data_IF_625864409417
#
_entry.id   IF_625864409417
#
_cell.length_a   1.000
_cell.length_b   1.000
_cell.length_c   1.000
_cell.angle_alpha   90.00
_cell.angle_beta   90.00
_cell.angle_gamma   90.00
#
_symmetry.space_group_name_H-M   'P 1'
#
loop_
_entity.id
_entity.type
_entity.pdbx_description
1 polymer ?
#
# COMPACT_ATOMS: atom_id res chain seq x y z
N UNK A 1 14.64 7.58 -38.63
CA UNK A 1 13.15 7.66 -38.97
C UNK A 1 12.71 7.87 -37.50
N UNK A 2 12.42 8.93 -37.54
CA UNK A 2 12.19 9.78 -35.85
C UNK A 2 10.57 8.94 -35.51
N UNK A 3 10.19 9.34 -34.19
CA UNK A 3 9.01 9.15 -33.70
C UNK A 3 7.73 9.81 -33.81
N UNK A 4 8.39 10.71 -34.56
CA UNK A 4 7.25 11.67 -34.81
C UNK A 4 6.30 11.98 -36.75
N UNK A 5 6.82 10.66 -37.14
CA UNK A 5 6.54 10.24 -38.42
C UNK A 5 5.41 9.31 -38.54
N UNK A 6 5.21 8.52 -37.51
CA UNK A 6 4.37 7.43 -36.98
C UNK A 6 3.09 7.94 -36.46
N UNK A 7 2.94 8.62 -35.89
CA UNK A 7 2.31 9.35 -34.50
C UNK A 7 1.40 10.56 -35.18
N UNK A 8 2.07 11.44 -35.94
CA UNK A 8 0.80 12.68 -36.33
C UNK A 8 0.58 13.47 -35.29
N UNK A 9 -0.61 13.80 -34.90
CA UNK A 9 -1.18 14.54 -34.42
C UNK A 9 -0.68 14.35 -32.91
N UNK A 10 -0.37 13.36 -32.30
CA UNK A 10 -0.54 12.58 -31.12
C UNK A 10 1.23 12.56 -30.47
N UNK A 11 1.66 13.02 -31.78
CA UNK A 11 3.26 12.86 -31.19
C UNK A 11 4.05 13.49 -29.99
N UNK A 12 3.35 14.93 -30.41
CA UNK A 12 3.77 15.82 -29.01
C UNK A 12 3.06 15.45 -28.21
N UNK A 13 2.02 14.93 -27.40
CA UNK A 13 1.12 14.27 -26.38
C UNK A 13 1.68 12.85 -25.75
N UNK A 14 2.38 12.07 -26.56
CA UNK A 14 2.85 10.97 -26.24
C UNK A 14 3.97 11.07 -25.46
N UNK A 15 5.19 12.25 -26.19
CA UNK A 15 6.14 12.73 -25.41
C UNK A 15 6.06 12.81 -24.35
N UNK A 16 5.23 14.06 -23.87
CA UNK A 16 4.65 14.42 -22.70
C UNK A 16 4.41 13.37 -22.00
N UNK A 17 3.08 12.73 -22.28
CA UNK A 17 3.53 11.62 -21.13
C UNK A 17 4.34 10.92 -20.66
N UNK A 18 5.36 10.22 -22.03
CA UNK A 18 6.58 9.58 -21.67
C UNK A 18 7.68 10.55 -20.64
N UNK A 19 7.55 11.72 -20.73
CA UNK A 19 8.49 12.56 -20.19
C UNK A 19 7.88 12.62 -18.81
N UNK A 20 6.60 13.39 -18.67
CA UNK A 20 5.67 13.13 -17.34
C UNK A 20 6.22 11.77 -16.89
N UNK A 21 6.24 10.54 -17.17
CA UNK A 21 6.19 8.84 -16.45
C UNK A 21 7.36 9.04 -16.37
N UNK A 22 8.53 9.30 -16.84
CA UNK A 22 10.03 9.58 -16.85
C UNK A 22 9.95 10.37 -15.49
N UNK A 23 9.64 10.78 -14.98
CA UNK A 23 9.82 12.08 -13.91
C UNK A 23 9.36 11.69 -12.76
N UNK A 24 8.07 10.87 -13.66
CA UNK A 24 7.11 10.10 -11.86
C UNK A 24 8.31 8.81 -11.43
N UNK A 25 8.65 8.07 -12.52
CA UNK A 25 9.52 7.24 -11.94
C UNK A 25 10.77 7.30 -11.08
N UNK A 26 11.57 8.67 -11.69
CA UNK A 26 12.19 9.52 -10.67
C UNK A 26 11.83 9.61 -9.53
N UNK A 27 10.99 10.47 -9.41
CA UNK A 27 10.57 10.85 -8.04
C UNK A 27 9.95 9.42 -7.26
N UNK A 28 9.58 8.44 -7.79
CA UNK A 28 9.00 7.73 -6.86
C UNK A 28 10.30 6.68 -6.37
N UNK A 29 11.61 6.95 -6.57
CA UNK A 29 12.82 6.40 -5.80
C UNK A 29 13.28 6.87 -4.96
N UNK A 30 12.48 7.80 -4.60
CA UNK A 30 12.79 9.33 -3.56
C UNK A 30 14.14 9.39 -3.30
N UNK A 31 15.23 8.85 -4.41
CA UNK A 31 16.36 9.55 -4.31
C UNK A 31 17.19 11.06 -4.61
N UNK A 32 18.18 12.08 -4.33
CA UNK A 32 18.06 13.08 -5.34
C UNK A 32 18.62 13.02 -6.55
N UNK A 33 18.57 13.68 -6.96
CA UNK A 33 19.33 14.22 -8.64
C UNK A 33 20.44 14.29 -8.77
N UNK A 34 21.15 15.10 -7.25
CA UNK A 34 22.45 15.42 -7.13
C UNK A 34 22.52 15.50 -5.74
N UNK A 35 23.73 15.94 -5.71
CA UNK A 35 24.22 16.19 -4.28
C UNK A 35 24.03 17.08 -3.75
N UNK A 36 23.32 18.11 -4.71
CA UNK A 36 22.54 19.33 -3.93
C UNK A 36 21.14 18.91 -2.79
N UNK A 37 20.77 17.65 -3.58
CA UNK A 37 19.87 17.20 -2.20
C UNK A 37 20.32 17.19 -1.26
N UNK A 38 21.15 16.79 -0.54
CA UNK A 38 21.95 16.71 0.37
C UNK A 38 21.84 18.59 1.35
N UNK A 39 22.13 19.33 1.07
CA UNK A 39 21.86 20.72 1.09
C UNK A 39 20.61 20.81 1.77
N UNK A 40 19.73 20.04 1.33
CA UNK A 40 17.96 21.17 1.70
C UNK A 40 18.04 20.37 3.17
N UNK A 41 18.47 19.51 3.72
CA UNK A 41 18.65 19.07 4.57
C UNK A 41 18.95 20.05 5.76
N UNK A 42 19.70 20.90 5.33
CA UNK A 42 20.56 21.50 6.63
C UNK A 42 19.71 23.20 5.77
N UNK A 43 18.58 23.25 5.03
CA UNK A 43 18.07 24.45 4.62
C UNK A 43 19.69 25.31 3.82
N UNK A 44 20.20 24.70 3.32
CA UNK A 44 21.18 25.23 2.22
C UNK A 44 20.97 24.74 0.42
N UNK A 45 20.09 26.21 -0.01
CA UNK A 45 19.71 26.46 -1.05
C UNK A 45 20.39 26.19 -2.08
N UNK A 46 20.89 24.96 -2.68
CA UNK A 46 21.84 24.47 -4.24
C UNK A 46 20.95 24.03 -4.84
N UNK A 47 22.06 24.53 -6.22
CA UNK A 47 21.31 24.07 -7.63
C UNK A 47 22.53 23.12 -8.36
N UNK A 48 22.21 22.04 -9.02
CA UNK A 48 23.49 21.64 -9.51
C UNK A 48 23.08 21.81 -11.04
N UNK A 49 23.94 22.64 -12.10
CA UNK A 49 23.82 22.28 -13.14
C UNK A 49 24.49 21.21 -13.94
N UNK A 50 24.48 20.67 -14.46
CA UNK A 50 25.65 19.56 -16.25
C UNK A 50 24.80 19.98 -17.57
N UNK A 51 26.17 19.81 -17.85
CA UNK A 51 25.96 19.83 -19.06
C UNK A 51 25.37 18.09 -19.80
N UNK A 52 24.80 18.36 -20.83
CA UNK A 52 24.31 17.16 -21.46
C UNK A 52 25.09 17.55 -22.85
N UNK A 53 25.78 16.16 -23.59
CA UNK A 53 26.04 16.27 -24.56
C UNK A 53 27.37 15.20 -24.70
N UNK A 54 26.99 14.33 -25.73
CA UNK A 54 28.42 12.95 -25.96
C UNK A 54 29.28 13.25 -26.23
N UNK A 55 29.37 14.67 -27.31
CA UNK A 55 30.79 15.23 -27.54
C UNK A 55 30.77 16.63 -27.01
N UNK A 56 32.31 16.32 -26.15
CA UNK A 56 32.85 17.22 -25.28
C UNK A 56 33.68 18.40 -26.21
N UNK A 57 33.27 18.52 -27.22
CA UNK A 57 33.75 19.94 -28.11
C UNK A 57 34.19 21.22 -27.05
N UNK A 58 34.96 21.24 -26.37
CA UNK A 58 35.11 22.62 -25.42
C UNK A 58 35.05 24.08 -26.06
N UNK A 59 35.24 24.01 -27.67
CA UNK A 59 34.97 25.50 -28.11
C UNK A 59 33.72 25.74 -28.04
N UNK A 60 32.95 25.19 -27.73
CA UNK A 60 31.24 26.12 -28.38
C UNK A 60 30.49 26.08 -27.04
N UNK A 61 30.56 25.51 -25.85
CA UNK A 61 30.07 25.42 -24.57
C UNK A 61 29.89 26.85 -23.47
N UNK A 62 30.67 27.80 -23.82
CA UNK A 62 30.61 28.26 -22.83
C UNK A 62 30.37 29.90 -22.50
N UNK A 63 29.53 30.23 -24.10
CA UNK A 63 28.57 31.54 -24.06
C UNK A 63 27.09 31.16 -23.74
N UNK A 64 26.68 29.56 -24.28
CA UNK A 64 25.88 28.91 -23.78
C UNK A 64 25.35 28.75 -22.42
N UNK A 65 26.55 28.77 -21.51
CA UNK A 65 26.36 28.59 -20.47
C UNK A 65 26.57 29.33 -19.73
N UNK A 66 27.07 30.74 -20.12
CA UNK A 66 27.11 31.79 -19.34
C UNK A 66 25.59 32.37 -19.74
N UNK A 67 25.21 32.66 -21.01
CA UNK A 67 23.64 32.92 -20.72
C UNK A 67 23.03 31.96 -19.65
N UNK A 68 22.80 30.83 -19.60
CA UNK A 68 22.26 30.03 -18.88
C UNK A 68 22.28 30.34 -17.56
N UNK A 69 23.77 30.50 -16.89
CA UNK A 69 24.06 31.03 -15.34
C UNK A 69 23.14 32.36 -15.14
N UNK A 70 23.65 33.24 -16.21
CA UNK A 70 22.93 34.79 -16.60
C UNK A 70 21.55 34.63 -16.03
N UNK A 71 20.65 33.76 -16.95
CA UNK A 71 19.11 34.01 -16.68
C UNK A 71 19.29 33.18 -15.44
N UNK A 72 19.45 32.18 -14.94
CA UNK A 72 19.41 32.22 -13.73
C UNK A 72 19.60 32.58 -12.50
N UNK A 73 20.78 33.36 -12.36
CA UNK A 73 21.13 34.92 -11.22
C UNK A 73 19.91 35.56 -11.94
N UNK A 74 19.43 35.83 -12.55
CA UNK A 74 18.35 36.92 -12.97
C UNK A 74 16.93 37.02 -13.18
N UNK A 75 16.50 35.41 -13.01
CA UNK A 75 15.47 34.59 -12.40
C UNK A 75 15.72 35.19 -10.91
N UNK A 76 16.58 34.21 -10.21
CA UNK A 76 17.10 34.37 -8.94
C UNK A 76 16.76 35.53 -7.82
N UNK A 77 17.43 36.34 -8.42
CA UNK A 77 17.45 37.78 -8.00
C UNK A 77 15.89 38.38 -8.09
N UNK A 78 15.23 38.04 -9.07
CA UNK A 78 13.97 38.59 -8.91
C UNK A 78 12.82 37.88 -7.81
N UNK A 79 13.37 36.51 -7.60
CA UNK A 79 12.68 35.99 -6.60
C UNK A 79 12.66 36.57 -4.89
N UNK A 80 11.51 37.57 -4.44
CA UNK A 80 11.21 37.93 -3.36
C UNK A 80 11.37 37.09 -1.89
N UNK A 81 11.25 35.78 -2.38
CA UNK A 81 10.74 34.74 -1.62
C UNK A 81 11.90 33.93 -1.68
N UNK A 82 12.13 32.83 -0.38
CA UNK A 82 13.32 32.09 -0.26
C UNK A 82 12.36 30.48 -1.32
N UNK A 83 13.53 29.59 -1.75
CA UNK A 83 12.86 28.28 -2.50
C UNK A 83 12.27 27.70 -1.76
N UNK A 84 10.43 28.18 -2.02
CA UNK A 84 9.61 27.15 -1.18
C UNK A 84 9.61 25.76 -2.08
N UNK A 85 9.78 24.50 -1.27
CA UNK A 85 9.50 23.34 -1.81
C UNK A 85 8.22 23.00 -2.26
N UNK A 86 8.13 23.12 -3.28
CA UNK A 86 7.13 22.31 -4.38
C UNK A 86 7.04 21.71 -5.36
N UNK A 87 8.46 20.61 -4.93
CA UNK A 87 9.08 18.93 -5.71
C UNK A 87 8.20 18.13 -6.09
N UNK A 88 6.75 18.26 -4.86
CA UNK A 88 5.17 17.16 -5.41
C UNK A 88 4.61 17.91 -5.50
N UNK A 89 4.46 19.10 -5.68
CA UNK A 89 2.60 19.50 -6.47
C UNK A 89 2.75 19.74 -7.68
N UNK A 90 3.97 19.73 -8.77
CA UNK A 90 3.82 19.66 -10.13
C UNK A 90 4.57 18.57 -10.86
N UNK A 91 4.28 17.70 -11.73
CA UNK A 91 4.50 17.39 -12.71
C UNK A 91 4.94 17.87 -13.78
N UNK A 92 5.88 17.47 -14.36
CA UNK A 92 6.43 18.32 -15.69
C UNK A 92 6.62 17.49 -17.04
N UNK A 93 5.51 17.43 -17.58
CA UNK A 93 5.44 16.69 -19.12
C UNK A 93 6.25 17.62 -19.71
N UNK A 94 6.18 19.07 -20.07
CA UNK A 94 7.29 19.59 -20.82
C UNK A 94 7.80 21.11 -19.98
N UNK A 95 8.81 21.49 -20.84
CA UNK A 95 9.36 22.65 -20.13
C UNK A 95 8.11 24.02 -19.64
N UNK A 96 7.33 24.18 -20.38
CA UNK A 96 6.66 25.16 -19.95
C UNK A 96 5.12 24.82 -19.89
N UNK A 97 5.20 23.69 -19.59
CA UNK A 97 3.70 22.73 -19.15
C UNK A 97 3.85 22.31 -17.94
N UNK A 98 3.16 22.44 -16.88
CA UNK A 98 2.95 21.67 -15.89
C UNK A 98 1.67 21.35 -14.98
N UNK A 99 1.45 20.48 -14.66
CA UNK A 99 0.24 19.45 -13.79
C UNK A 99 0.28 19.78 -12.76
N UNK A 100 -0.77 20.47 -12.33
CA UNK A 100 -0.56 20.82 -10.78
C UNK A 100 -1.27 19.83 -9.64
N UNK A 101 -1.18 20.00 -8.43
CA UNK A 101 -1.73 18.92 -7.70
C UNK A 101 -3.47 18.76 -7.50
N UNK A 102 -4.13 19.48 -7.95
CA UNK A 102 -5.48 19.79 -8.45
C UNK A 102 -5.75 18.63 -9.50
N UNK A 103 -4.89 18.39 -10.39
CA UNK A 103 -5.55 17.79 -12.00
C UNK A 103 -5.49 16.17 -11.56
N UNK A 104 -4.00 16.03 -10.88
CA UNK A 104 -3.46 14.68 -10.89
C UNK A 104 -4.18 14.00 -9.35
N UNK A 105 -4.49 14.61 -7.83
CA UNK A 105 -5.01 14.03 -7.11
C UNK A 105 -6.38 13.55 -7.29
N UNK A 106 -7.04 14.16 -7.85
CA UNK A 106 -8.54 13.66 -7.82
C UNK A 106 -8.39 12.19 -8.62
N UNK A 107 -8.00 11.78 -9.93
CA UNK A 107 -7.80 10.60 -9.85
C UNK A 107 -7.39 9.53 -9.65
N UNK A 108 -6.33 10.12 -8.47
CA UNK A 108 -5.79 9.29 -7.45
C UNK A 108 -6.11 8.87 -6.26
N UNK A 109 -7.77 9.89 -5.32
CA UNK A 109 -8.74 9.44 -4.82
C UNK A 109 -9.58 8.60 -5.45
N UNK A 110 -9.75 9.05 -6.87
CA UNK A 110 -10.47 7.92 -7.10
C UNK A 110 -9.93 6.62 -7.41
N UNK A 111 -8.87 6.45 -7.46
CA UNK A 111 -7.88 4.70 -7.39
C UNK A 111 -7.81 4.26 -6.36
N UNK A 112 -7.88 4.89 -5.00
CA UNK A 112 -8.32 5.08 -3.18
C UNK A 112 -9.61 4.71 -3.24
N UNK A 113 -10.84 4.92 -3.91
CA UNK A 113 -11.83 5.23 -3.57
C UNK A 113 -12.75 3.53 -3.92
N UNK A 114 -11.88 2.69 -4.79
CA UNK A 114 -12.35 1.44 -4.98
C UNK A 114 -11.97 0.66 -3.20
N UNK A 115 -10.77 0.62 -2.75
CA UNK A 115 -10.55 0.09 -1.43
C UNK A 115 -11.27 0.39 0.12
N UNK A 116 -11.73 1.54 -0.26
CA UNK A 116 -12.27 2.42 0.88
C UNK A 116 -13.91 1.93 0.51
N UNK A 117 -14.83 1.89 -0.46
CA UNK A 117 -15.77 1.20 -0.15
C UNK A 117 -15.48 -0.17 0.01
N UNK A 118 -15.24 -0.85 -0.63
CA UNK A 118 -14.81 -2.44 -0.56
C UNK A 118 -14.83 -2.19 1.17
N UNK A 119 -14.18 -1.07 1.77
CA UNK A 119 -13.57 -1.92 3.60
C UNK A 119 -15.20 -1.26 4.06
N UNK A 120 -15.90 -0.48 3.57
CA UNK A 120 -17.01 -0.12 3.77
C UNK A 120 -18.45 -1.24 4.14
N UNK A 121 -18.04 -1.98 2.66
CA UNK A 121 -19.26 -2.69 2.56
C UNK A 121 -18.59 -4.63 3.41
N UNK A 122 -17.29 -4.82 3.27
CA UNK A 122 -16.58 -5.58 4.51
C UNK A 122 -16.78 -5.09 6.24
N UNK A 123 -17.32 -3.76 6.33
CA UNK A 123 -17.19 -3.54 7.44
C UNK A 123 -19.17 -3.92 7.59
N UNK A 124 -20.03 -3.62 7.28
CA UNK A 124 -21.28 -4.03 7.35
C UNK A 124 -21.57 -5.77 7.25
N UNK A 125 -20.93 -5.80 6.08
CA UNK A 125 -21.34 -7.66 6.29
C UNK A 125 -20.86 -8.10 6.98
N UNK A 126 -19.41 -8.00 7.97
CA UNK A 126 -19.05 -8.46 9.10
C UNK A 126 -20.12 -8.31 10.59
N UNK A 127 -21.04 -6.94 9.97
CA UNK A 127 -21.83 -6.62 11.64
C UNK A 127 -23.69 -7.27 11.12
N UNK A 128 -23.46 -7.47 9.77
CA UNK A 128 -25.07 -8.36 9.56
C UNK A 128 -25.12 -9.42 10.01
N UNK A 129 -23.75 -10.41 10.21
CA UNK A 129 -23.74 -11.82 10.44
C UNK A 129 -24.55 -12.24 12.49
N UNK A 130 -24.89 -13.26 12.44
CA UNK A 130 -26.05 -13.25 14.23
C UNK A 130 -24.98 -13.80 14.81
N UNK A 131 -24.99 -13.37 16.03
CA UNK A 131 -24.30 -13.88 16.92
C UNK A 131 -24.35 -15.39 17.31
N UNK A 132 -23.21 -15.98 17.88
CA UNK A 132 -23.68 -17.53 18.34
C UNK A 132 -24.26 -18.07 19.53
N UNK A 133 -24.42 -17.11 20.51
CA UNK A 133 -24.88 -17.36 21.94
C UNK A 133 -26.16 -16.68 22.25
N UNK A 134 -27.46 -17.45 22.56
CA UNK A 134 -28.41 -17.39 23.08
C UNK A 134 -27.84 -17.44 24.31
N UNK A 135 -27.34 -16.32 25.13
CA UNK A 135 -27.48 -16.24 26.73
C UNK A 135 -28.77 -15.21 26.01
N UNK A 136 -29.74 -15.37 26.27
CA UNK A 136 -30.91 -14.15 26.52
C UNK A 136 -30.88 -13.21 27.55
N UNK A 137 -29.68 -12.47 27.43
CA UNK A 137 -29.42 -11.22 28.56
C UNK A 137 -31.13 -10.77 28.88
N UNK A 138 -31.23 -11.27 30.11
CA UNK A 138 -32.60 -11.02 30.78
C UNK A 138 -32.52 -9.28 31.57
N UNK A 139 -33.40 -9.05 30.22
CA UNK A 139 -34.20 -8.02 30.55
C UNK A 139 -35.10 -8.19 30.97
N UNK A 140 -35.26 -8.65 31.80
CA UNK A 140 -36.45 -8.77 33.64
C UNK A 140 -35.60 -8.28 34.40
N UNK A 141 -35.01 -6.97 34.80
CA UNK A 141 -34.55 -6.68 35.50
C UNK A 141 -34.71 -5.26 35.85
N UNK A 142 -35.90 -4.41 34.73
CA UNK A 142 -35.72 -3.28 34.72
C UNK A 142 -37.69 -2.95 34.50
N UNK A 143 -38.07 -3.82 35.19
CA UNK A 143 -39.73 -4.12 35.55
C UNK A 143 -40.20 -4.37 36.39
N UNK A 144 -39.50 -4.68 37.80
CA UNK A 144 -39.40 -5.02 38.87
C UNK A 144 -39.80 -3.86 40.21
N UNK A 145 -40.09 -2.45 39.50
CA UNK A 145 -40.43 -1.38 40.66
C UNK A 145 -41.53 -0.21 40.05
N UNK A 146 -42.72 -0.83 40.09
CA UNK A 146 -43.84 0.00 40.19
C UNK A 146 -45.13 -0.57 40.24
N UNK A 147 -46.32 -0.76 41.06
CA UNK A 147 -47.16 -0.67 41.08
C UNK A 147 -48.16 -2.26 41.14
N UNK A 148 -48.11 -2.45 42.38
CA UNK A 148 -49.36 -3.31 42.78
C UNK A 148 -50.67 -2.92 42.32
N UNK A 149 -51.86 -3.18 41.90
CA UNK A 149 -52.91 -3.58 41.89
C UNK A 149 -53.61 -3.62 41.71
N UNK A 150 -55.07 -4.98 41.85
CA UNK A 150 -56.28 -5.36 40.78
C UNK A 150 -56.37 -5.98 39.97
N UNK A 151 -56.59 -7.63 40.07
CA UNK A 151 -57.48 -7.84 40.62
C UNK A 151 -58.51 -8.67 39.91
N UNK A 152 -58.72 -9.81 39.97
CA UNK A 152 -60.18 -10.73 39.46
C UNK A 152 -59.57 -11.90 38.53
N UNK A 153 -59.84 -13.02 38.96
CA UNK A 153 -60.32 -14.17 38.07
C UNK A 153 -61.30 -14.05 37.31
N UNK A 154 -61.39 -15.61 36.01
CA UNK A 154 -62.13 -16.23 35.36
C UNK A 154 -61.58 -16.41 34.81
N UNK A 155 -61.31 -18.34 34.27
CA UNK A 155 -62.18 -19.43 34.31
C UNK A 155 -62.44 -19.95 32.86
N UNK A 156 -61.94 -20.70 32.32
CA UNK A 156 -62.24 -21.55 31.41
C UNK A 156 -63.25 -21.61 30.65
N UNK A 157 -63.44 -21.66 29.47
CA UNK A 157 -63.90 -22.64 28.25
C UNK A 157 -64.02 -23.06 27.07
N UNK A 158 -63.55 -23.45 26.27
CA UNK A 158 -63.57 -24.14 24.81
C UNK A 158 -64.69 -24.22 24.16
N UNK A 159 -64.81 -23.47 23.02
CA UNK A 159 -65.07 -23.70 21.58
C UNK A 159 -64.69 -23.74 20.51
N UNK A 160 -64.74 -24.54 19.53
CA UNK A 160 -64.50 -24.29 18.04
C UNK A 160 -65.01 -23.23 17.44
N UNK A 161 -64.73 -22.63 16.21
CA UNK A 161 -64.92 -22.40 15.31
C UNK A 161 -64.16 -22.32 14.12
N UNK A 162 -63.86 -22.83 12.96
CA UNK A 162 -63.18 -22.27 12.24
C UNK A 162 -63.68 -20.74 10.94
N UNK A 163 -63.01 -19.86 11.14
CA UNK A 163 -62.74 -19.38 10.16
C UNK A 163 -61.28 -18.35 9.57
N UNK A 164 -61.13 -18.73 8.51
CA UNK A 164 -60.57 -17.97 7.67
C UNK A 164 -60.27 -16.49 7.17
N UNK A 165 -59.52 -15.98 7.62
CA UNK A 165 -58.79 -14.78 6.26
C UNK A 165 -57.49 -13.98 7.18
N UNK A 166 -56.94 -13.22 6.49
CA UNK A 166 -56.06 -13.90 5.62
C UNK A 166 -54.58 -13.33 5.98
N UNK A 167 -53.64 -14.05 4.98
CA UNK A 167 -51.81 -13.80 5.31
C UNK A 167 -51.64 -12.66 5.77
N UNK A 168 -51.07 -12.89 7.20
CA UNK A 168 -49.94 -11.80 7.36
C UNK A 168 -48.94 -11.70 6.36
N UNK A 169 -48.82 -10.48 6.02
CA UNK A 169 -47.29 -10.06 4.72
C UNK A 169 -46.38 -10.27 6.08
N UNK A 170 -45.29 -10.99 5.33
CA UNK A 170 -44.33 -10.69 6.31
C UNK A 170 -43.82 -9.42 5.83
N UNK A 171 -43.63 -8.78 7.01
CA UNK A 171 -42.86 -7.22 6.74
C UNK A 171 -41.47 -7.42 6.82
N UNK A 172 -40.66 -7.22 5.34
CA UNK A 172 -39.10 -7.41 5.64
C UNK A 172 -38.68 -6.74 6.50
N UNK A 173 -38.03 -7.51 6.86
CA UNK A 173 -37.21 -7.67 8.65
C UNK A 173 -36.39 -6.52 8.39
N UNK A 174 -37.29 -5.36 9.46
CA UNK A 174 -37.03 -4.14 9.69
C UNK A 174 -35.12 -4.54 11.27
N UNK A 175 -35.89 -5.70 11.88
CA UNK A 175 -34.89 -6.17 12.50
C UNK A 175 -33.70 -6.80 12.19
N UNK A 176 -33.79 -7.41 11.01
CA UNK A 176 -32.25 -7.45 10.16
C UNK A 176 -31.86 -6.11 9.70
N UNK A 177 -32.60 -4.83 9.50
CA UNK A 177 -31.56 -3.51 9.17
C UNK A 177 -31.52 -2.73 10.43
N UNK A 178 -31.85 -3.15 11.40
CA UNK A 178 -31.39 -2.58 12.81
C UNK A 178 -30.72 -3.42 13.47
N UNK A 179 -30.10 -4.56 13.27
CA UNK A 179 -28.92 -5.68 13.64
C UNK A 179 -27.75 -5.03 13.98
N UNK A 180 -27.42 -4.00 12.29
CA UNK A 180 -26.31 -3.13 12.38
C UNK A 180 -26.09 -2.45 14.16
N UNK A 181 -26.89 -1.67 14.88
CA UNK A 181 -26.68 -1.34 16.22
C UNK A 181 -26.36 -2.28 17.25
N UNK A 182 -27.00 -3.89 17.06
CA UNK A 182 -27.10 -4.82 18.16
C UNK A 182 -25.64 -5.45 18.31
N UNK A 183 -24.71 -5.41 17.50
CA UNK A 183 -23.93 -6.51 18.20
C UNK A 183 -22.22 -6.05 17.15
N UNK A 184 -21.55 -4.46 17.55
CA UNK A 184 -20.45 -4.46 16.78
C UNK A 184 -19.40 -5.43 16.21
N UNK A 185 -18.82 -6.05 15.47
CA UNK A 185 -18.32 -6.62 14.80
C UNK A 185 -16.58 -6.83 15.88
N UNK A 186 -16.18 -7.92 16.42
CA UNK A 186 -15.42 -8.07 17.34
C UNK A 186 -13.57 -7.73 16.72
N UNK A 187 -13.47 -5.85 16.97
CA UNK A 187 -12.20 -5.54 16.31
C UNK A 187 -11.04 -6.39 16.96
N UNK A 188 -11.11 -6.72 18.29
CA UNK A 188 -10.23 -7.39 19.08
C UNK A 188 -9.28 -8.70 17.98
N UNK A 189 -9.88 -9.28 17.45
CA UNK A 189 -9.73 -10.79 16.64
C UNK A 189 -8.33 -10.46 15.79
N UNK A 190 -8.67 -9.35 15.26
CA UNK A 190 -8.07 -8.55 14.13
C UNK A 190 -6.82 -8.04 14.56
N UNK A 191 -6.62 -7.59 16.03
CA UNK A 191 -5.39 -6.36 16.38
C UNK A 191 -3.93 -7.62 16.67
N UNK A 192 -3.78 -8.78 16.93
CA UNK A 192 -2.60 -10.09 16.85
C UNK A 192 -2.53 -9.95 15.58
N UNK A 193 -3.27 -9.90 14.56
CA UNK A 193 -2.68 -10.04 13.20
C UNK A 193 -1.57 -9.21 12.47
N UNK A 194 -2.38 -7.82 12.88
CA UNK A 194 -1.93 -6.50 12.68
C UNK A 194 -0.38 -6.44 13.27
N UNK A 195 -0.80 -6.33 14.46
CA UNK A 195 0.39 -6.15 15.36
C UNK A 195 1.51 -7.18 14.75
N UNK A 196 1.24 -8.35 14.73
CA UNK A 196 1.97 -9.56 14.02
C UNK A 196 3.04 -8.94 12.70
N UNK A 197 1.95 -8.57 11.65
CA UNK A 197 2.54 -7.90 10.71
C UNK A 197 3.53 -6.69 10.43
N UNK A 198 3.24 -6.16 11.50
CA UNK A 198 4.19 -4.74 11.90
C UNK A 198 5.61 -4.89 12.58
N UNK A 199 5.39 -6.01 13.61
CA UNK A 199 6.51 -6.69 13.79
C UNK A 199 7.44 -7.65 12.83
N UNK A 200 6.75 -8.47 12.29
CA UNK A 200 7.46 -8.69 11.25
C UNK A 200 8.18 -7.87 10.08
N UNK A 201 7.49 -6.45 10.19
CA UNK A 201 8.00 -5.25 9.24
C UNK A 201 9.11 -4.85 9.83
N UNK A 202 9.21 -4.65 11.61
CA UNK A 202 10.24 -4.48 12.34
C UNK A 202 11.44 -5.38 11.95
N UNK A 203 11.32 -6.21 12.00
CA UNK A 203 12.49 -7.71 11.69
C UNK A 203 13.12 -7.53 10.33
N UNK A 204 12.25 -7.39 9.70
CA UNK A 204 12.79 -6.56 8.16
C UNK A 204 13.82 -5.23 7.64
N UNK A 205 13.22 -4.53 8.67
CA UNK A 205 13.91 -3.27 8.94
C UNK A 205 15.29 -3.49 9.49
N UNK A 206 15.09 -4.16 10.36
CA UNK A 206 16.63 -4.35 11.25
C UNK A 206 17.30 -5.33 10.70
N UNK A 207 17.42 -6.10 10.31
CA UNK A 207 17.63 -7.41 9.31
C UNK A 207 18.98 -7.27 8.79
N UNK A 208 18.98 -5.78 8.10
CA UNK A 208 20.61 -5.81 7.33
C UNK A 208 21.52 -5.37 8.44
N UNK A 209 21.23 -4.73 9.48
CA UNK A 209 22.11 -4.32 11.01
C UNK A 209 22.51 -5.49 11.16
N UNK A 210 21.68 -6.58 11.44
CA UNK A 210 21.48 -7.99 12.30
C UNK A 210 22.54 -8.88 11.58
N UNK A 211 22.13 -8.83 10.06
CA UNK A 211 23.58 -9.83 9.30
C UNK A 211 24.58 -8.96 9.11
N UNK A 212 24.50 -7.54 8.93
CA UNK A 212 26.40 -7.31 8.94
C UNK A 212 26.96 -7.35 9.99
N UNK A 213 26.24 -6.89 11.17
CA UNK A 213 27.11 -7.49 13.01
C UNK A 213 27.46 -9.08 12.63
N UNK A 214 26.33 -9.84 12.12
CA UNK A 214 27.24 -11.48 12.06
C UNK A 214 27.81 -12.11 11.24
N UNK A 215 27.76 -10.98 10.04
CA UNK A 215 29.25 -11.65 9.46
C UNK A 215 30.39 -11.03 9.73
N UNK A 216 30.56 -9.88 10.85
CA UNK A 216 31.85 -9.69 11.06
C UNK A 216 32.57 -10.89 12.23
N UNK A 217 31.62 -11.17 13.05
CA UNK A 217 31.62 -12.27 13.94
C UNK A 217 32.14 -13.66 13.45
N UNK A 218 31.42 -13.73 12.41
CA UNK A 218 31.44 -15.07 11.85
C UNK A 218 32.74 -14.93 10.70
N UNK A 219 33.54 -14.17 10.17
CA UNK A 219 34.01 -13.74 9.64
C UNK A 219 33.92 -14.22 8.02
N UNK A 220 32.73 -14.18 7.49
CA UNK A 220 32.55 -14.15 5.94
C UNK A 220 31.75 -12.53 5.59
N UNK A 221 31.85 -12.81 4.38
CA UNK A 221 32.15 -11.27 3.75
C UNK A 221 30.76 -10.49 4.76
N UNK A 222 30.32 -9.36 4.93
CA UNK A 222 29.67 -8.56 5.72
C UNK A 222 28.43 -8.42 4.68
N UNK A 223 28.79 -8.38 3.58
CA UNK A 223 27.67 -7.71 2.43
C UNK A 223 26.68 -8.50 2.17
N UNK A 224 27.21 -10.22 1.76
CA UNK A 224 26.67 -11.60 1.86
C UNK A 224 26.00 -11.65 2.29
N UNK A 225 26.12 -11.42 4.04
CA UNK A 225 25.18 -12.07 5.12
C UNK A 225 24.36 -10.88 5.48
N UNK A 226 24.36 -9.49 5.03
CA UNK A 226 23.19 -8.82 5.04
C UNK A 226 22.43 -8.77 3.63
N UNK A 227 22.45 -9.91 2.83
CA UNK A 227 21.51 -10.35 1.83
C UNK A 227 20.92 -10.91 2.38
N UNK A 228 21.39 -12.09 2.79
CA UNK A 228 21.08 -13.67 3.63
C UNK A 228 20.42 -13.45 4.15
N UNK A 229 20.04 -12.54 5.25
CA UNK A 229 19.71 -12.10 6.47
C UNK A 229 18.06 -11.60 6.25
N UNK A 230 18.39 -10.28 5.11
CA UNK A 230 17.10 -9.65 4.85
C UNK A 230 16.58 -11.17 4.08
N UNK A 231 16.84 -11.87 2.88
CA UNK A 231 16.27 -12.87 2.00
C UNK A 231 16.05 -13.68 3.60
N UNK A 232 16.24 -14.46 4.36
CA UNK A 232 15.79 -15.11 5.34
C UNK A 232 14.89 -14.54 6.06
N UNK A 233 14.71 -13.27 6.29
CA UNK A 233 13.64 -12.27 7.38
C UNK A 233 12.17 -12.41 6.75
N UNK A 234 12.83 -12.08 4.99
CA UNK A 234 11.50 -12.11 4.19
C UNK A 234 11.02 -13.42 4.39
N UNK A 235 11.61 -14.47 4.33
CA UNK A 235 11.44 -16.17 3.67
C UNK A 235 10.54 -16.31 4.96
N UNK A 236 10.88 -16.02 6.31
CA UNK A 236 10.46 -16.40 7.48
C UNK A 236 8.81 -15.47 7.27
N UNK A 237 8.42 -14.02 6.74
CA UNK A 237 7.08 -13.83 6.92
C UNK A 237 6.43 -14.40 6.12
N UNK A 238 6.75 -14.60 4.72
CA UNK A 238 6.18 -15.33 3.85
C UNK A 238 5.67 -17.02 4.70
N UNK A 239 6.62 -17.61 5.09
CA UNK A 239 6.21 -18.79 5.83
C UNK A 239 5.17 -18.54 7.13
N UNK A 240 4.96 -17.55 7.58
CA UNK A 240 4.14 -17.26 8.98
C UNK A 240 2.96 -17.60 8.92
N UNK A 241 2.07 -17.58 7.97
CA UNK A 241 0.52 -17.91 7.52
C UNK A 241 -0.02 -19.18 7.77
N UNK A 242 1.32 -19.80 6.57
CA UNK A 242 1.33 -21.31 6.84
C UNK A 242 1.66 -22.05 8.37
N UNK A 243 2.45 -21.81 8.74
CA UNK A 243 2.67 -21.90 10.70
C UNK A 243 1.53 -21.60 11.23
N UNK A 244 0.62 -20.54 11.43
CA UNK A 244 -0.28 -20.15 12.52
C UNK A 244 -1.66 -20.82 11.38
N UNK A 245 -1.79 -21.37 10.47
CA UNK A 245 -2.85 -21.88 10.06
C UNK A 245 -2.98 -23.37 10.50
N UNK A 246 -2.30 -23.99 11.26
CA UNK A 246 -2.29 -24.74 11.74
C UNK A 246 -3.10 -24.87 13.25
N UNK A 247 -2.54 -24.02 14.02
CA UNK A 247 -3.95 -23.08 14.80
C UNK A 247 -4.91 -23.12 14.89
N UNK A 248 -5.54 -22.31 13.51
CA UNK A 248 -6.94 -21.81 13.28
C UNK A 248 -8.05 -23.22 13.20
N UNK A 249 -7.57 -24.80 12.72
CA UNK A 249 -8.64 -25.63 12.22
C UNK A 249 -9.49 -26.01 13.32
N UNK A 250 -9.33 -25.15 14.42
CA UNK A 250 -9.82 -25.72 16.31
C UNK A 250 -11.47 -24.91 16.21
N UNK A 251 -11.76 -23.36 15.53
CA UNK A 251 -12.26 -22.70 14.59
C UNK A 251 -13.81 -22.56 14.34
N UNK A 252 -14.48 -22.79 14.76
CA UNK A 252 -15.91 -22.97 14.06
C UNK A 252 -16.01 -21.66 12.89
N UNK A 253 -16.43 -22.29 11.58
CA UNK A 253 -16.58 -21.34 10.21
C UNK A 253 -17.38 -20.30 10.00
N UNK A 254 -18.49 -19.87 10.69
CA UNK A 254 -18.84 -18.93 10.89
C UNK A 254 -17.83 -17.40 11.91
N UNK A 255 -17.09 -18.00 12.73
CA UNK A 255 -16.42 -16.87 13.05
C UNK A 255 -15.24 -16.71 12.16
N UNK A 256 -14.91 -17.64 11.67
CA UNK A 256 -13.74 -17.47 10.91
C UNK A 256 -14.28 -16.66 9.59
N UNK A 257 -15.34 -16.54 9.19
CA UNK A 257 -15.61 -15.54 7.69
C UNK A 257 -16.03 -14.32 8.19
N UNK A 258 -16.21 -13.82 9.14
CA UNK A 258 -16.43 -12.77 10.02
C UNK A 258 -14.72 -12.08 10.42
N UNK A 259 -13.99 -12.92 10.79
CA UNK A 259 -12.79 -12.52 10.78
C UNK A 259 -11.81 -11.87 10.29
N UNK A 260 -12.37 -12.76 8.50
CA UNK A 260 -11.30 -12.59 7.63
C UNK A 260 -12.42 -11.17 6.95
N UNK A 261 -13.67 -11.43 6.81
CA UNK A 261 -14.00 -10.04 6.70
C UNK A 261 -13.48 -8.99 7.29
N UNK A 262 -13.18 -9.15 8.77
CA UNK A 262 -12.51 -7.97 9.39
C UNK A 262 -11.40 -7.48 9.44
N UNK A 263 -10.68 -8.47 9.02
CA UNK A 263 -8.88 -8.26 8.64
C UNK A 263 -9.17 -7.81 7.22
N UNK A 264 -9.38 -8.11 6.04
CA UNK A 264 -9.85 -7.58 4.98
C UNK A 264 -10.11 -6.08 4.70
N UNK A 265 -11.11 -5.66 5.94
CA UNK A 265 -11.46 -4.18 5.98
C UNK A 265 -10.80 -3.69 6.79
N UNK A 266 -9.68 -4.18 7.86
CA UNK A 266 -8.92 -3.28 8.22
C UNK A 266 -7.36 -3.24 7.39
N UNK A 267 -7.21 -4.10 6.81
CA UNK A 267 -5.69 -3.77 5.78
C UNK A 267 -6.07 -3.10 4.68
N UNK A 268 -7.32 -2.57 4.19
CA UNK A 268 -7.99 -1.82 2.94
C UNK A 268 -8.00 -0.38 3.33
N UNK A 269 -8.38 0.10 4.48
CA UNK A 269 -8.35 1.08 5.64
C UNK A 269 -6.75 1.59 5.91
N UNK A 270 -5.98 0.85 6.64
CA UNK A 270 -4.89 0.85 6.28
C UNK A 270 -3.70 1.57 5.45
N UNK A 271 -4.01 0.65 4.13
CA UNK A 271 -3.63 0.86 2.70
C UNK A 271 -4.12 2.27 2.09
N UNK A 272 -5.58 2.36 2.62
CA UNK A 272 -5.76 3.50 2.04
C UNK A 272 -5.32 5.07 2.48
N UNK A 273 -5.49 4.85 4.13
CA UNK A 273 -4.27 5.81 5.06
C UNK A 273 -3.00 6.20 4.79
N UNK A 274 -2.61 4.72 4.54
CA UNK A 274 -1.11 5.10 4.17
C UNK A 274 -0.90 5.37 2.48
N UNK A 275 -1.15 4.99 1.79
CA UNK A 275 -1.26 5.78 0.38
C UNK A 275 -2.04 6.95 0.55
N UNK A 276 -2.78 7.44 0.69
CA UNK A 276 -3.30 9.19 1.04
C UNK A 276 -2.04 9.98 1.98
N UNK A 277 -1.32 9.28 2.88
CA UNK A 277 -0.69 9.94 3.52
C UNK A 277 1.00 10.34 2.34
N UNK A 278 1.11 9.09 1.90
CA UNK A 278 2.32 8.82 1.19
C UNK A 278 2.23 9.69 -0.12
N UNK A 279 0.81 10.12 -1.11
CA UNK A 279 0.77 10.86 -1.88
C UNK A 279 1.22 12.56 -1.48
N UNK A 280 1.20 12.58 -0.24
CA UNK A 280 0.89 14.29 -0.09
C UNK A 280 2.91 13.84 0.44
N UNK A 281 3.53 12.97 0.39
CA UNK A 281 4.83 13.41 0.93
C UNK A 281 5.82 13.05 -0.54
N UNK A 282 5.15 11.83 -1.39
CA UNK A 282 5.61 11.34 -2.62
C UNK A 282 4.70 11.10 -3.41
N UNK A 283 4.15 11.49 -4.18
CA UNK A 283 3.11 10.92 -5.22
C UNK A 283 2.78 10.08 -6.22
N UNK A 284 4.47 10.35 -6.57
CA UNK A 284 4.34 9.59 -7.70
C UNK A 284 4.60 7.93 -6.82
N UNK A 285 5.68 7.40 -5.94
CA UNK A 285 5.68 6.30 -5.27
C UNK A 285 4.15 6.18 -4.52
N UNK A 286 3.33 6.57 -4.21
CA UNK A 286 1.96 6.58 -3.69
C UNK A 286 0.96 5.76 -4.95
N UNK A 287 1.11 6.88 -5.64
CA UNK A 287 0.78 6.38 -7.42
C UNK A 287 0.78 4.69 -7.98
N UNK A 288 2.14 5.06 -8.02
CA UNK A 288 2.66 3.64 -8.80
C UNK A 288 2.41 2.21 -7.68
N UNK A 289 2.74 2.34 -6.30
CA UNK A 289 2.17 1.18 -5.36
C UNK A 289 0.84 1.09 -5.75
N UNK A 290 -0.30 1.61 -5.65
CA UNK A 290 -1.36 1.90 -5.42
C UNK A 290 -2.03 1.59 -6.90
N UNK A 291 -1.66 1.77 -7.81
CA UNK A 291 -1.75 0.96 -9.37
C UNK A 291 -1.72 -0.06 -9.18
N UNK A 292 -0.38 -0.99 -8.82
CA UNK A 292 -0.43 -2.35 -8.93
C UNK A 292 -0.86 -2.89 -7.57
N UNK A 293 -0.96 -2.43 -6.57
CA UNK A 293 -1.69 -3.34 -5.27
C UNK A 293 -3.07 -2.75 -5.23
N UNK A 294 -3.79 -2.24 -5.71
CA UNK A 294 -5.50 -2.02 -5.51
C UNK A 294 -6.34 -3.38 -6.63
N UNK A 295 -5.60 -3.40 -7.59
CA UNK A 295 -6.51 -4.59 -8.52
C UNK A 295 -5.95 -5.87 -7.31
N UNK A 296 -4.97 -6.18 -6.77
CA UNK A 296 -4.38 -7.15 -6.41
C UNK A 296 -5.44 -7.56 -4.94
N UNK A 297 -5.24 -6.60 -4.22
CA UNK A 297 -5.97 -6.07 -3.13
C UNK A 297 -7.43 -6.30 -2.75
N UNK A 298 -8.13 -6.02 -4.04
CA UNK A 298 -9.27 -6.00 -3.84
C UNK A 298 -10.08 -7.67 -4.67
N UNK A 299 -9.23 -8.18 -5.32
CA UNK A 299 -9.61 -9.47 -6.02
C UNK A 299 -9.31 -10.55 -4.88
N UNK A 300 -7.95 -10.08 -3.98
CA UNK A 300 -7.43 -11.06 -2.64
C UNK A 300 -9.03 -11.35 -1.90
N UNK A 301 -10.01 -12.69 -1.60
CA UNK A 301 -10.52 -13.05 -0.87
C UNK A 301 -10.50 -14.30 -0.11
N UNK A 302 -11.30 -14.72 0.91
CA UNK A 302 -11.27 -15.72 1.45
C UNK A 302 -12.00 -16.80 0.24
N UNK A 303 -11.11 -17.94 -0.02
CA UNK A 303 -11.56 -18.85 -0.89
C UNK A 303 -11.52 -20.21 -0.16
N UNK A 304 -12.14 -21.92 -0.49
CA UNK A 304 -12.22 -22.89 -0.38
C UNK A 304 -11.03 -23.43 -1.71
N UNK A 305 -11.32 -22.70 -2.64
CA UNK A 305 -10.43 -23.65 -3.83
C UNK A 305 -9.09 -23.45 -3.65
N UNK A 306 -8.71 -24.64 -3.84
CA UNK A 306 -6.97 -24.59 -4.05
C UNK A 306 -6.44 -23.85 -5.38
N UNK A 307 -6.74 -24.09 -6.48
CA UNK A 307 -6.93 -22.96 -7.47
C UNK A 307 -6.67 -21.29 -7.57
N UNK A 308 -8.22 -21.00 -7.00
CA UNK A 308 -7.99 -19.50 -6.70
C UNK A 308 -7.16 -19.26 -5.77
N UNK A 309 -6.74 -19.79 -4.26
CA UNK A 309 -5.50 -19.62 -3.61
C UNK A 309 -4.37 -19.66 -4.49
N UNK A 310 -3.99 -20.51 -4.80
CA UNK A 310 -2.27 -20.47 -5.24
C UNK A 310 -2.67 -19.32 -6.47
N UNK A 311 -3.84 -18.81 -6.99
CA UNK A 311 -3.92 -17.74 -8.12
C UNK A 311 -3.28 -16.03 -7.58
N UNK A 312 -4.16 -15.97 -6.11
CA UNK A 312 -4.31 -15.23 -4.96
C UNK A 312 -3.02 -14.66 -4.71
N UNK A 313 -1.99 -16.04 -3.99
CA UNK A 313 -1.07 -15.83 -3.82
C UNK A 313 0.73 -15.61 -4.91
N UNK A 314 0.21 -16.06 -6.08
CA UNK A 314 1.17 -15.33 -7.09
C UNK A 314 0.65 -13.99 -7.51
N UNK A 315 -0.65 -13.48 -7.18
CA UNK A 315 -0.91 -12.08 -7.77
C UNK A 315 -0.13 -11.30 -6.73
N UNK A 316 -0.17 -11.61 -5.22
CA UNK A 316 0.26 -11.30 -4.02
C UNK A 316 1.86 -11.23 -4.38
N UNK A 317 2.17 -11.85 -4.46
CA UNK A 317 3.86 -12.51 -4.62
C UNK A 317 4.50 -11.51 -5.68
N UNK A 318 3.86 -11.15 -6.35
CA UNK A 318 4.24 -10.72 -8.16
C UNK A 318 4.18 -8.88 -7.10
N UNK A 319 3.01 -8.57 -6.38
CA UNK A 319 2.98 -7.09 -5.26
C UNK A 319 4.04 -6.73 -4.57
N UNK A 320 4.66 -8.16 -3.92
CA UNK A 320 5.65 -8.21 -2.60
C UNK A 320 6.78 -6.89 -3.15
N UNK A 321 7.43 -6.03 -2.28
CA UNK A 321 8.33 -5.00 -2.56
C UNK A 321 9.67 -6.01 -2.48
N UNK A 322 10.19 -7.02 -2.08
CA UNK A 322 11.09 -7.48 -2.71
C UNK A 322 11.00 -8.03 -4.81
N UNK A 323 9.74 -8.80 -5.14
CA UNK A 323 9.26 -8.85 -6.38
C UNK A 323 9.60 -7.90 -7.05
N UNK A 324 8.81 -6.75 -6.89
CA UNK A 324 8.61 -5.46 -7.45
C UNK A 324 10.39 -5.33 -7.86
N UNK A 325 11.06 -5.33 -6.70
CA UNK A 325 12.01 -5.03 -7.43
C UNK A 325 13.13 -5.47 -8.32
N UNK A 326 12.96 -6.85 -8.24
CA UNK A 326 13.39 -7.73 -8.96
C UNK A 326 12.85 -7.51 -10.59
N UNK A 327 11.50 -7.39 -10.39
CA UNK A 327 10.96 -7.04 -11.89
C UNK A 327 11.08 -5.97 -12.56
N UNK A 328 11.30 -4.90 -11.89
CA UNK A 328 11.90 -3.58 -12.30
C UNK A 328 13.28 -3.60 -12.73
N UNK A 329 14.28 -4.24 -11.85
CA UNK A 329 15.63 -4.75 -12.35
C UNK A 329 15.57 -5.85 -13.65
N UNK A 330 14.51 -6.78 -13.33
CA UNK A 330 14.87 -7.37 -14.83
C UNK A 330 14.41 -6.80 -15.85
N UNK A 331 13.30 -5.71 -16.03
CA UNK A 331 12.67 -4.69 -16.36
C UNK A 331 14.14 -3.70 -17.40
N UNK A 332 14.79 -3.03 -16.39
CA UNK A 332 15.90 -2.29 -16.89
C UNK A 332 16.62 -3.21 -17.41
N UNK A 333 17.46 -4.37 -16.83
CA UNK A 333 18.38 -4.90 -17.28
C UNK A 333 18.20 -5.43 -19.20
N UNK A 334 16.80 -5.87 -19.24
CA UNK A 334 16.17 -6.40 -20.94
C UNK A 334 15.91 -5.27 -21.35
N UNK A 335 15.70 -4.13 -21.49
CA UNK A 335 15.85 -3.00 -21.99
C UNK A 335 17.10 -2.04 -22.33
N UNK A 336 17.73 -2.49 -21.37
CA UNK A 336 19.21 -1.14 -21.15
C UNK A 336 20.26 -1.79 -21.48
N UNK A 337 20.56 -2.99 -20.16
CA UNK A 337 21.94 -4.23 -20.57
C UNK A 337 21.90 -4.85 -21.98
N UNK A 338 22.45 -4.53 -22.75
CA UNK A 338 22.50 -5.79 -24.08
C UNK A 338 23.47 -6.52 -23.96
N UNK A 339 23.05 -7.37 -21.88
CA UNK A 339 24.21 -8.76 -21.89
C UNK A 339 23.32 -9.74 -21.69
N UNK A 340 23.94 -10.93 -22.33
CA UNK A 340 23.64 -11.83 -22.80
C UNK A 340 22.99 -12.80 -21.37
N UNK A 341 23.33 -12.18 -20.43
CA UNK A 341 23.20 -13.46 -18.88
C UNK A 341 22.31 -12.48 -17.89
N UNK A 342 21.05 -11.95 -18.52
CA UNK A 342 19.58 -11.64 -18.17
C UNK A 342 19.81 -11.60 -16.55
N UNK A 343 19.65 -13.03 -16.05
CA UNK A 343 18.57 -13.44 -14.89
C UNK A 343 20.34 -13.17 -14.05
N UNK A 344 21.54 -13.10 -14.07
CA UNK A 344 22.57 -12.97 -13.29
C UNK A 344 23.04 -11.01 -13.22
N UNK A 345 22.56 -10.64 -13.86
CA UNK A 345 22.73 -9.10 -14.41
C UNK A 345 21.75 -8.74 -13.30
N UNK A 346 20.77 -8.90 -13.37
CA UNK A 346 19.11 -8.60 -12.31
C UNK A 346 19.79 -9.11 -11.07
N UNK A 347 20.37 -10.06 -10.68
CA UNK A 347 20.86 -10.12 -9.24
C UNK A 347 21.39 -9.32 -8.72
N UNK A 348 22.63 -9.23 -9.47
CA UNK A 348 23.71 -7.89 -9.36
C UNK A 348 22.90 -6.74 -9.07
N UNK A 349 22.00 -6.34 -9.93
CA UNK A 349 21.15 -4.87 -10.13
C UNK A 349 20.47 -4.71 -8.84
N UNK A 350 19.86 -5.68 -8.14
CA UNK A 350 19.24 -5.58 -7.22
C UNK A 350 20.11 -5.88 -5.97
N UNK A 351 20.77 -6.38 -5.70
CA UNK A 351 21.79 -6.72 -4.45
C UNK A 351 22.36 -4.81 -4.63
N UNK A 352 22.86 -4.56 -5.42
CA UNK A 352 23.33 -3.20 -5.70
C UNK A 352 22.60 -1.99 -5.37
N UNK A 353 20.79 -2.24 -5.75
CA UNK A 353 19.84 -1.51 -5.45
C UNK A 353 19.27 -1.33 -4.16
N UNK A 354 19.68 -2.82 -3.17
CA UNK A 354 19.60 -3.04 -2.01
C UNK A 354 20.27 -2.17 -0.82
N UNK A 355 21.54 -2.38 -1.81
CA UNK A 355 22.94 -1.57 -0.84
C UNK A 355 22.64 -0.14 -1.13
N UNK A 356 22.69 0.03 -2.04
CA UNK A 356 22.64 1.75 -2.55
C UNK A 356 21.28 2.21 -1.76
N UNK A 357 20.26 1.83 -1.51
CA UNK A 357 18.77 2.46 -0.60
C UNK A 357 19.45 2.20 1.00
N UNK A 358 20.34 1.24 1.67
CA UNK A 358 20.32 0.98 2.70
C UNK A 358 21.66 2.15 3.16
N UNK A 359 22.60 2.33 2.37
CA UNK A 359 23.53 3.39 2.32
C UNK A 359 22.46 4.66 2.81
N UNK A 360 22.24 5.24 1.12
CA UNK A 360 21.24 6.53 1.41
C UNK A 360 19.99 7.05 2.57
N UNK A 361 19.60 5.59 3.17
CA UNK A 361 18.47 5.72 4.51
C UNK A 361 19.56 5.79 5.38
N UNK A 362 20.89 5.59 5.61
CA UNK A 362 21.60 5.85 6.74
C UNK A 362 22.39 7.33 6.40
N UNK A 363 22.77 7.22 4.92
CA UNK A 363 23.64 8.81 4.98
C UNK A 363 23.20 9.67 4.84
N UNK A 364 21.59 9.66 4.00
CA UNK A 364 21.01 11.01 3.55
C UNK A 364 19.98 11.42 4.47
N UNK A 365 19.33 9.81 5.42
CA UNK A 365 18.26 10.10 6.03
C UNK A 365 16.96 9.51 4.99
N UNK A 366 16.83 9.05 4.14
CA UNK A 366 15.75 8.68 2.86
C UNK A 366 15.36 8.03 3.96
N UNK A 367 13.49 8.17 3.59
CA UNK A 367 12.75 7.50 4.14
C UNK A 367 12.19 6.37 3.85
N UNK A 368 12.42 6.10 2.20
CA UNK A 368 11.94 4.99 1.72
C UNK A 368 11.91 3.52 1.64
N UNK A 369 13.58 3.21 2.06
CA UNK A 369 13.77 1.74 3.14
C UNK A 369 12.37 1.61 4.07
N UNK A 370 12.52 2.55 5.20
CA UNK A 370 12.06 2.26 6.61
C UNK A 370 10.63 2.10 5.77
N UNK A 371 9.81 3.30 4.78
CA UNK A 371 8.15 3.29 4.49
C UNK A 371 8.21 1.57 3.68
N UNK A 372 9.00 1.44 3.54
CA UNK A 372 8.68 -0.05 2.68
C UNK A 372 8.51 -1.35 3.20
N UNK A 373 9.82 -0.81 4.42
CA UNK A 373 9.42 -2.51 5.49
C UNK A 373 8.70 -2.51 6.60
N UNK A 374 8.09 -0.79 7.27
CA UNK A 374 7.43 -0.60 7.99
C UNK A 374 5.84 -0.15 7.78
N UNK A 375 5.48 -0.16 6.46
CA UNK A 375 4.52 0.44 5.71
C UNK A 375 3.51 -0.49 4.87
N UNK A 376 4.53 -0.55 3.99
CA UNK A 376 3.67 -1.67 2.65
C UNK A 376 3.91 -2.79 2.89
N UNK A 377 4.97 -3.31 3.23
CA UNK A 377 5.12 -4.66 4.21
C UNK A 377 4.25 -5.54 4.79
N UNK A 378 4.21 -4.60 6.26
CA UNK A 378 3.07 -5.10 6.99
C UNK A 378 1.57 -4.91 6.18
N UNK A 379 1.35 -4.34 5.65
CA UNK A 379 0.04 -4.15 5.26
C UNK A 379 -0.52 -5.12 3.82
N UNK A 380 1.05 -5.40 2.47
CA UNK A 380 0.86 -6.59 1.85
C UNK A 380 0.83 -8.00 2.93
N UNK A 381 1.76 -7.92 4.07
CA UNK A 381 1.67 -9.35 4.87
C UNK A 381 0.46 -9.50 5.34
N UNK A 382 -0.73 -8.46 5.84
CA UNK A 382 -2.27 -8.66 6.08
C UNK A 382 -2.44 -9.67 5.02
N UNK A 383 -2.64 -8.86 3.68
CA UNK A 383 -3.50 -9.39 2.67
C UNK A 383 -2.58 -10.92 2.30
N UNK A 384 -1.22 -11.14 2.60
CA UNK A 384 -0.75 -12.67 2.30
C UNK A 384 -1.61 -13.54 3.53
N UNK A 385 -1.62 -12.71 4.88
CA UNK A 385 -2.40 -13.89 5.79
C UNK A 385 -3.83 -14.38 5.56
N UNK A 386 -4.22 -13.39 4.89
CA UNK A 386 -5.73 -13.56 3.99
C UNK A 386 -6.14 -14.51 3.39
N UNK A 387 -5.16 -14.88 2.41
CA UNK A 387 -4.83 -15.40 1.40
C UNK A 387 -4.52 -17.18 1.57
N UNK A 388 -3.87 -17.39 2.99
CA UNK A 388 -3.31 -18.87 3.34
C UNK A 388 -4.18 -19.26 4.58
N UNK A 389 -5.61 -18.27 4.56
CA UNK A 389 -6.71 -18.73 5.66
C UNK A 389 -7.63 -19.05 4.92
#
# INVERSE_FOLDING_TARGET
MGYHERLGAWADSVQSLVTMVMMMFYQASGRPTGNHGLFHRYRIEALTMRGGGENWDYAHGFLETGKVIEGVFRSLNNLLEQFHQSFFFYLLPESHRYVSIGLYMPPFGCLLLGPVIMAIVLWTLAGSAPPENGSKVDTSQERGAAEEQSGVKKTELESSEERNSPTEKESPDLEDKVAFLRYPPNIGSVVPIVMATHVAGVLVFYSPELGYKLGQVTGTDPLLSVYVGMASSFLLTVFYPIVTRYSSDAVPDHVTVRSHHMLKCGALILFAVLMGAMAAINFSLAFFVAMFHVPVYLFVTHSPSRTRRVIQAFLLLLVSPPMILVLLSLAYNALVSQSDAVLSSTLATVCQSVTSSIREARMLGTWSFAMTCLGILPNWLMFWCLAWR
#
